data_IF_658271104149
#
_entry.id   IF_658271104149
#
_cell.length_a   1.000
_cell.length_b   1.000
_cell.length_c   1.000
_cell.angle_alpha   90.00
_cell.angle_beta   90.00
_cell.angle_gamma   90.00
#
_symmetry.space_group_name_H-M   'P 1'
#
loop_
_entity.id
_entity.type
_entity.pdbx_description
1 polymer ?
#
# COMPACT_ATOMS: atom_id res chain seq x y z
N UNK A 1 19.64 10.21 -10.17
CA UNK A 1 18.83 9.39 -9.16
C UNK A 1 17.21 8.57 -9.18
N UNK A 2 16.13 8.93 -9.43
CA UNK A 2 15.40 8.13 -9.71
C UNK A 2 15.10 6.80 -9.99
N UNK A 3 16.16 6.47 -11.53
CA UNK A 3 16.76 5.59 -12.43
C UNK A 3 17.79 5.09 -11.36
N UNK A 4 18.18 5.26 -10.60
CA UNK A 4 19.62 4.76 -9.75
C UNK A 4 19.09 3.86 -9.09
N UNK A 5 18.53 4.27 -7.71
CA UNK A 5 17.46 2.90 -6.82
C UNK A 5 16.50 1.92 -7.66
N UNK A 6 15.86 2.47 -8.47
CA UNK A 6 15.63 1.30 -9.29
C UNK A 6 17.02 0.07 -9.73
N UNK A 7 17.55 0.81 -10.49
CA UNK A 7 18.71 -0.05 -11.29
C UNK A 7 19.97 -0.46 -10.33
N UNK A 8 19.94 0.22 -8.78
CA UNK A 8 20.68 -0.60 -7.77
C UNK A 8 19.94 -1.43 -7.04
N UNK A 9 18.46 -1.42 -6.74
CA UNK A 9 18.28 -2.77 -5.98
C UNK A 9 17.70 -3.68 -6.68
N UNK A 10 17.27 -3.30 -7.56
CA UNK A 10 16.40 -4.19 -8.66
C UNK A 10 17.59 -5.37 -9.61
N UNK A 11 18.82 -5.11 -10.00
CA UNK A 11 19.53 -5.62 -10.23
C UNK A 11 19.66 -6.71 -9.45
N UNK A 12 20.02 -6.60 -8.13
CA UNK A 12 20.84 -7.58 -7.15
C UNK A 12 19.30 -8.07 -6.82
N UNK A 13 18.72 -7.77 -6.31
CA UNK A 13 17.42 -8.51 -6.10
C UNK A 13 17.00 -9.46 -7.02
N UNK A 14 17.09 -9.21 -8.36
CA UNK A 14 17.06 -9.90 -9.19
C UNK A 14 18.17 -11.35 -9.65
N UNK A 15 19.22 -11.10 -9.42
CA UNK A 15 19.62 -11.64 -9.49
C UNK A 15 19.88 -12.91 -8.32
N UNK A 16 19.64 -12.29 -7.25
CA UNK A 16 19.50 -13.91 -5.71
C UNK A 16 18.36 -14.31 -6.28
N UNK A 17 17.50 -13.97 -6.93
CA UNK A 17 16.10 -14.71 -7.17
C UNK A 17 16.34 -15.60 -8.57
N UNK A 18 17.58 -15.43 -9.66
CA UNK A 18 17.58 -15.95 -10.38
C UNK A 18 16.90 -17.05 -10.99
N UNK A 19 16.82 -18.22 -10.02
CA UNK A 19 16.64 -19.40 -10.08
C UNK A 19 15.02 -19.58 -10.66
N UNK A 20 14.48 -18.59 -10.21
CA UNK A 20 13.12 -18.57 -10.07
C UNK A 20 12.48 -17.79 -11.01
N UNK A 21 13.33 -16.21 -11.06
CA UNK A 21 12.40 -15.50 -12.04
C UNK A 21 13.79 -15.10 -13.17
N UNK A 22 12.47 -14.92 -14.58
CA UNK A 22 13.44 -14.16 -15.46
C UNK A 22 14.73 -13.19 -14.82
N UNK A 23 15.71 -12.65 -15.49
CA UNK A 23 16.42 -11.63 -14.55
C UNK A 23 16.01 -10.51 -14.88
N UNK A 24 15.62 -10.45 -16.26
CA UNK A 24 15.84 -9.32 -17.46
C UNK A 24 13.87 -8.59 -17.28
N UNK A 25 13.04 -9.23 -16.60
CA UNK A 25 11.61 -9.15 -16.95
C UNK A 25 11.57 -8.65 -15.02
N UNK A 26 12.18 -9.40 -14.24
CA UNK A 26 12.03 -8.92 -12.95
C UNK A 26 13.10 -7.19 -12.42
N UNK A 27 14.09 -7.63 -13.35
CA UNK A 27 14.51 -6.21 -13.28
C UNK A 27 13.76 -5.45 -14.04
N UNK A 28 13.21 -5.39 -14.88
CA UNK A 28 12.15 -4.19 -15.45
C UNK A 28 11.41 -3.43 -14.12
N UNK A 29 10.43 -5.06 -13.86
CA UNK A 29 9.36 -4.77 -13.06
C UNK A 29 10.02 -4.36 -11.40
N UNK A 30 11.29 -4.10 -11.29
CA UNK A 30 11.98 -3.66 -9.79
C UNK A 30 12.00 -1.88 -10.16
N UNK A 31 12.13 -1.71 -11.61
CA UNK A 31 12.63 -0.44 -11.91
C UNK A 31 11.68 0.40 -11.87
N UNK A 32 10.50 0.09 -12.49
CA UNK A 32 9.12 0.49 -12.79
C UNK A 32 8.63 0.56 -11.79
N UNK A 33 8.92 -0.24 -10.33
CA UNK A 33 7.66 -0.13 -9.24
C UNK A 33 8.51 0.99 -8.08
N UNK A 34 9.48 0.61 -8.20
CA UNK A 34 10.67 0.61 -6.22
C UNK A 34 10.97 2.31 -6.45
N UNK A 35 10.61 2.88 -7.40
CA UNK A 35 10.89 4.60 -7.52
C UNK A 35 9.72 5.07 -7.31
N UNK A 36 8.51 4.72 -7.81
CA UNK A 36 7.21 5.18 -7.55
C UNK A 36 6.72 4.63 -5.65
N UNK A 37 7.06 3.76 -4.90
CA UNK A 37 7.00 3.41 -3.95
C UNK A 37 7.82 4.25 -2.82
N UNK A 38 9.22 4.63 -3.44
CA UNK A 38 10.01 5.53 -2.78
C UNK A 38 9.37 6.98 -2.55
N UNK A 39 8.48 7.47 -3.81
CA UNK A 39 8.17 9.03 -3.95
C UNK A 39 6.76 9.01 -3.00
N UNK A 40 6.04 8.17 -3.21
CA UNK A 40 5.02 8.24 -2.11
C UNK A 40 5.78 7.84 -0.65
N UNK A 41 6.30 7.15 -0.45
CA UNK A 41 7.47 7.32 1.21
C UNK A 41 7.73 8.78 1.32
N UNK A 42 8.72 9.12 0.41
CA UNK A 42 9.32 10.52 0.55
C UNK A 42 8.14 12.06 0.81
N UNK A 43 6.92 12.00 0.10
CA UNK A 43 5.72 12.70 0.34
C UNK A 43 5.21 12.85 1.36
N UNK A 44 5.36 11.21 2.09
CA UNK A 44 4.65 11.10 3.35
C UNK A 44 5.43 11.56 4.22
N UNK A 45 6.38 11.59 4.46
CA UNK A 45 8.01 11.74 5.20
C UNK A 45 7.65 13.52 5.51
N UNK A 46 7.43 14.67 4.50
CA UNK A 46 7.66 15.52 4.35
C UNK A 46 6.40 16.35 4.43
N UNK A 47 5.15 15.77 4.24
CA UNK A 47 3.88 16.33 4.52
C UNK A 47 3.75 16.73 5.93
N UNK A 48 2.66 18.04 5.59
CA UNK A 48 2.35 18.73 7.30
C UNK A 48 0.83 18.69 7.04
N UNK A 49 0.23 18.97 8.52
CA UNK A 49 -1.21 19.54 8.65
C UNK A 49 -0.40 20.70 9.74
N UNK A 50 -0.80 22.12 9.07
CA UNK A 50 -0.13 23.08 9.98
C UNK A 50 1.29 22.76 10.56
N UNK A 51 1.57 22.74 11.82
CA UNK A 51 3.02 22.92 12.38
C UNK A 51 3.09 21.34 12.35
N UNK A 52 2.56 19.81 12.28
CA UNK A 52 2.33 18.76 12.56
C UNK A 52 3.00 18.16 11.44
N UNK A 53 3.85 17.26 11.72
CA UNK A 53 4.20 16.24 10.21
C UNK A 53 3.23 14.73 10.23
N UNK A 54 3.38 14.16 8.77
CA UNK A 54 2.07 13.19 8.81
C UNK A 54 2.35 12.18 9.54
N UNK A 55 4.07 11.95 9.15
CA UNK A 55 4.83 11.08 9.68
C UNK A 55 5.17 10.67 10.97
N UNK A 56 4.61 11.82 12.12
CA UNK A 56 4.32 11.95 13.72
C UNK A 56 2.07 11.55 13.63
N UNK A 57 1.80 11.47 12.90
CA UNK A 57 0.61 10.91 12.94
C UNK A 57 0.34 9.36 12.70
N UNK A 58 1.08 9.10 11.98
CA UNK A 58 1.20 7.38 11.51
C UNK A 58 1.55 6.65 12.94
N UNK A 59 2.72 7.31 13.73
CA UNK A 59 3.35 7.21 14.91
C UNK A 59 2.63 7.17 15.96
N UNK A 60 1.70 8.12 15.81
CA UNK A 60 0.76 8.50 17.34
C UNK A 60 -0.37 7.61 16.99
N UNK A 61 -1.12 7.18 15.53
CA UNK A 61 -2.10 6.19 15.53
C UNK A 61 -1.50 4.59 15.52
N UNK A 62 -0.24 4.16 15.98
CA UNK A 62 0.54 3.40 16.21
C UNK A 62 0.34 2.46 17.74
N UNK A 63 0.73 4.28 18.35
CA UNK A 63 0.92 4.29 19.49
C UNK A 63 -0.44 4.19 20.70
N UNK A 64 -1.82 4.77 19.83
CA UNK A 64 -2.84 5.04 20.72
C UNK A 64 -3.82 3.49 20.39
N UNK A 65 -3.76 3.06 19.14
CA UNK A 65 -4.50 1.88 19.26
C UNK A 65 -3.71 0.86 17.66
N UNK A 66 -2.82 -0.08 18.60
CA UNK A 66 -2.13 -0.67 17.38
C UNK A 66 -3.17 -2.10 16.87
N UNK A 67 -3.75 -1.90 17.48
CA UNK A 67 -4.80 -3.24 16.34
C UNK A 67 -5.76 -2.22 15.29
N UNK A 68 -6.25 -0.84 15.41
CA UNK A 68 -6.80 -0.05 14.29
C UNK A 68 -5.57 0.42 12.79
N UNK A 69 -4.75 0.42 13.67
CA UNK A 69 -3.28 0.96 12.56
C UNK A 69 -3.27 -0.27 11.96
N UNK A 70 -3.19 -1.66 12.60
CA UNK A 70 -2.98 -2.51 11.62
C UNK A 70 -3.78 -2.69 10.50
N UNK A 71 -5.42 -2.37 11.16
CA UNK A 71 -6.38 -3.00 10.27
C UNK A 71 -6.49 -1.72 8.78
N UNK A 72 -5.76 -0.28 9.31
CA UNK A 72 -5.64 0.74 8.44
C UNK A 72 -5.14 0.60 7.56
N UNK A 73 -3.71 -0.07 7.35
CA UNK A 73 -2.89 -0.57 6.96
C UNK A 73 -2.46 -2.31 5.98
N UNK A 74 -4.21 -2.52 6.23
CA UNK A 74 -4.39 -4.05 5.70
C UNK A 74 -5.47 -3.86 4.53
N UNK A 75 -5.86 -4.82 3.30
CA UNK A 75 -6.75 -4.75 2.58
C UNK A 75 -8.17 -5.04 3.30
N UNK A 76 -9.37 -4.47 3.30
CA UNK A 76 -10.28 -4.55 3.57
C UNK A 76 -11.05 -5.39 2.97
N UNK A 77 -11.86 -6.52 3.06
CA UNK A 77 -12.77 -7.01 2.78
C UNK A 77 -14.15 -6.58 2.69
N UNK A 78 -14.95 -6.39 2.05
CA UNK A 78 -16.27 -5.88 1.89
C UNK A 78 -16.86 -7.35 2.63
N UNK A 79 -18.14 -6.89 3.30
CA UNK A 79 -18.94 -7.78 3.91
C UNK A 79 -18.13 -8.80 5.57
N UNK A 80 -16.88 -8.69 5.47
CA UNK A 80 -16.46 -9.13 6.43
C UNK A 80 -16.80 -8.47 7.92
N UNK A 81 -17.55 -9.41 9.00
CA UNK A 81 -18.31 -8.49 10.00
C UNK A 81 -16.93 -7.91 10.49
N UNK A 82 -15.65 -8.32 10.75
CA UNK A 82 -14.44 -7.82 11.78
C UNK A 82 -13.88 -6.43 10.65
N UNK A 83 -13.96 -6.34 9.11
CA UNK A 83 -13.72 -5.38 8.53
C UNK A 83 -13.71 -4.28 9.01
N UNK A 84 -14.47 -3.74 9.69
CA UNK A 84 -15.32 -2.43 10.22
C UNK A 84 -15.57 -2.23 11.88
N UNK A 85 -14.52 -2.57 12.71
CA UNK A 85 -14.58 -2.33 14.21
C UNK A 85 -14.76 -1.13 14.86
N UNK A 86 -16.17 -0.95 15.14
CA UNK A 86 -16.72 0.12 15.92
C UNK A 86 -15.73 1.51 16.05
N UNK A 87 -14.54 0.81 17.06
CA UNK A 87 -13.53 1.32 17.73
C UNK A 87 -12.25 2.25 16.73
N UNK A 88 -12.17 1.49 15.39
CA UNK A 88 -11.58 1.63 14.29
C UNK A 88 -11.90 2.66 13.49
N UNK A 89 -13.27 2.83 13.72
CA UNK A 89 -14.07 3.44 12.51
C UNK A 89 -14.03 5.00 13.53
N UNK A 90 -14.35 4.89 14.71
CA UNK A 90 -14.45 6.02 15.34
C UNK A 90 -12.90 6.84 15.43
N UNK A 91 -12.02 6.12 15.39
CA UNK A 91 -11.08 6.46 15.45
C UNK A 91 -10.24 7.22 14.42
N UNK A 92 -10.76 6.45 13.23
CA UNK A 92 -10.18 7.15 11.89
C UNK A 92 -11.25 8.48 11.54
N UNK A 93 -12.41 8.73 12.17
CA UNK A 93 -13.40 10.10 11.72
C UNK A 93 -13.02 10.82 12.65
N UNK A 94 -12.27 10.65 13.86
CA UNK A 94 -11.30 11.64 15.04
C UNK A 94 -10.62 12.50 14.06
N UNK A 95 -9.43 11.34 14.26
CA UNK A 95 -8.34 11.62 13.07
C UNK A 95 -8.36 12.75 11.69
N UNK A 96 -9.48 11.97 11.30
CA UNK A 96 -9.65 13.20 10.29
C UNK A 96 -10.20 14.12 10.38
N UNK A 97 -10.52 14.68 11.83
CA UNK A 97 -11.41 15.74 11.99
C UNK A 97 -9.93 16.79 12.38
N UNK A 98 -9.14 15.82 13.11
CA UNK A 98 -7.89 16.65 13.88
C UNK A 98 -7.02 16.96 13.20
N UNK A 99 -6.47 16.01 11.78
CA UNK A 99 -6.04 15.74 11.30
C UNK A 99 -6.24 15.85 9.54
N UNK A 100 -7.19 16.11 9.12
CA UNK A 100 -7.78 16.16 7.88
C UNK A 100 -6.40 15.77 6.40
N UNK A 101 -5.41 16.70 7.00
CA UNK A 101 -4.85 16.59 5.47
C UNK A 101 -3.46 15.52 5.65
N UNK A 102 -3.28 15.13 6.93
CA UNK A 102 -2.75 13.83 6.75
C UNK A 102 -3.05 12.09 6.76
N UNK A 103 -4.46 12.54 7.36
CA UNK A 103 -5.55 11.43 6.77
C UNK A 103 -5.83 11.26 5.50
N UNK A 104 -6.33 11.96 4.85
CA UNK A 104 -6.18 12.42 3.10
C UNK A 104 -4.53 12.17 2.27
N UNK A 105 -4.07 12.31 2.78
CA UNK A 105 -2.57 11.73 2.33
C UNK A 105 -2.69 10.42 2.65
N UNK A 106 -2.98 9.96 3.80
CA UNK A 106 -2.36 8.16 4.18
C UNK A 106 -3.59 7.47 3.60
N UNK A 107 -4.49 8.17 3.39
CA UNK A 107 -5.54 7.16 2.29
C UNK A 107 -5.46 7.05 0.83
N UNK A 108 -4.54 8.10 0.14
CA UNK A 108 -4.04 8.03 -1.32
C UNK A 108 -2.85 7.56 -1.34
N UNK A 109 -2.09 7.02 0.03
CA UNK A 109 -0.53 6.13 -0.27
C UNK A 109 -1.18 4.98 0.20
N UNK A 110 -2.14 4.73 0.97
CA UNK A 110 -2.83 2.92 1.30
C UNK A 110 -3.47 2.03 -0.46
N UNK A 111 -3.81 3.36 -0.76
CA UNK A 111 -4.53 3.07 -2.26
C UNK A 111 -3.28 2.86 -3.24
N UNK A 112 -1.93 4.42 -3.35
CA UNK A 112 -0.96 3.84 -4.45
C UNK A 112 -0.34 2.49 -3.59
N UNK A 113 0.05 2.28 -2.70
CA UNK A 113 0.57 1.05 -2.24
C UNK A 113 0.07 -0.04 -2.32
N UNK A 114 -1.11 -0.35 -2.31
CA UNK A 114 -1.78 -1.62 -2.81
C UNK A 114 -1.38 -1.63 -4.59
N UNK A 115 -1.82 -0.62 -4.83
CA UNK A 115 -1.78 -0.94 -6.59
C UNK A 115 -0.35 -1.26 -7.13
N UNK A 116 0.77 -0.27 -6.10
CA UNK A 116 1.88 -0.58 -6.58
C UNK A 116 2.13 -2.68 -6.62
N UNK A 117 2.03 -2.68 -5.20
CA UNK A 117 2.32 -4.03 -4.76
C UNK A 117 1.76 -4.97 -5.30
N UNK A 118 0.23 -4.57 -6.30
CA UNK A 118 -0.32 -5.92 -6.92
C UNK A 118 0.26 -5.85 -8.39
N UNK A 119 0.37 -4.38 -8.68
CA UNK A 119 1.47 -4.49 -10.14
C UNK A 119 2.77 -5.19 -10.06
N UNK A 120 3.75 -5.01 -9.04
CA UNK A 120 4.52 -5.85 -8.89
C UNK A 120 4.96 -7.23 -8.90
N UNK A 121 3.71 -7.54 -7.68
CA UNK A 121 3.36 -9.39 -7.46
C UNK A 121 2.97 -10.04 -8.95
N UNK A 122 2.00 -9.17 -9.86
CA UNK A 122 1.80 -9.30 -11.09
C UNK A 122 3.12 -9.55 -12.08
N UNK A 123 3.85 -8.55 -12.02
CA UNK A 123 5.18 -8.34 -12.77
C UNK A 123 5.92 -9.58 -12.46
N UNK A 124 6.14 -9.69 -11.46
CA UNK A 124 6.90 -10.74 -10.46
C UNK A 124 6.59 -12.43 -11.12
N UNK A 125 5.45 -12.51 -10.86
CA UNK A 125 4.44 -13.72 -10.80
C UNK A 125 4.54 -14.41 -12.81
N UNK A 126 4.21 -13.08 -13.80
CA UNK A 126 4.81 -13.43 -14.96
C UNK A 126 5.97 -13.44 -15.58
N UNK A 127 7.05 -13.42 -14.29
CA UNK A 127 8.84 -13.11 -14.59
C UNK A 127 9.05 -14.29 -14.30
N UNK A 128 8.15 -15.52 -13.43
CA UNK A 128 8.46 -16.45 -13.37
C UNK A 128 8.89 -17.32 -14.33
N UNK A 129 10.04 -18.17 -13.93
CA UNK A 129 10.15 -19.33 -15.06
C UNK A 129 9.12 -20.57 -15.30
N UNK A 130 8.72 -21.26 -14.02
CA UNK A 130 7.28 -22.14 -13.78
C UNK A 130 6.03 -21.59 -14.62
N UNK A 131 5.72 -22.07 -15.47
CA UNK A 131 4.18 -21.61 -16.16
C UNK A 131 3.25 -22.21 -15.41
N UNK A 132 2.87 -22.90 -14.65
CA UNK A 132 2.33 -23.06 -13.62
C UNK A 132 2.13 -21.92 -12.89
N UNK A 133 3.05 -20.95 -11.88
CA UNK A 133 3.39 -20.37 -11.70
C UNK A 133 2.89 -18.59 -12.21
N UNK A 134 3.05 -18.95 -13.64
CA UNK A 134 2.73 -17.58 -14.71
C UNK A 134 1.19 -17.94 -14.95
N UNK A 135 0.51 -19.22 -14.95
CA UNK A 135 -0.84 -19.14 -14.88
C UNK A 135 -1.74 -18.50 -13.66
N UNK A 136 -1.15 -18.10 -12.52
CA UNK A 136 -1.50 -17.59 -11.49
C UNK A 136 -1.85 -15.81 -11.43
N UNK A 137 -1.48 -15.82 -12.24
CA UNK A 137 -1.57 -13.99 -12.43
C UNK A 137 -2.98 -13.52 -13.24
N UNK A 138 -3.45 -14.71 -13.93
CA UNK A 138 -4.91 -14.43 -14.27
C UNK A 138 -6.21 -14.59 -12.75
N UNK A 139 -5.57 -14.92 -11.80
CA UNK A 139 -6.45 -15.45 -10.48
C UNK A 139 -5.99 -14.16 -9.76
N UNK A 140 -5.26 -12.96 -10.01
CA UNK A 140 -4.64 -12.21 -9.14
C UNK A 140 -6.12 -11.41 -8.74
N UNK A 141 -6.56 -10.81 -7.56
CA UNK A 141 -7.54 -10.15 -7.53
C UNK A 141 -7.13 -8.74 -8.34
N UNK A 142 -8.61 -7.90 -8.97
CA UNK A 142 -7.92 -7.02 -9.76
C UNK A 142 -8.09 -5.65 -8.93
N UNK A 143 -8.89 -5.54 -7.43
CA UNK A 143 -8.87 -5.06 -7.27
C UNK A 143 -8.57 -5.35 -5.35
N UNK A 144 -7.97 -4.18 -4.79
CA UNK A 144 -7.95 -4.22 -3.31
C UNK A 144 -8.65 -3.16 -2.34
N UNK A 145 -9.56 -3.09 -1.65
CA UNK A 145 -10.60 -1.80 -1.08
C UNK A 145 -9.49 -1.56 0.41
N UNK A 146 -9.38 0.16 0.23
CA UNK A 146 -8.80 0.37 1.54
C UNK A 146 -9.92 0.27 2.63
N UNK A 147 -9.19 0.60 4.09
CA UNK A 147 -10.26 1.10 4.81
C UNK A 147 -11.40 1.91 5.15
N UNK A 148 -10.52 2.93 4.40
CA UNK A 148 -11.68 4.22 3.84
C UNK A 148 -12.86 3.80 3.25
N UNK A 149 -12.56 3.22 1.93
CA UNK A 149 -13.20 3.02 1.35
C UNK A 149 -14.76 1.73 1.61
N UNK A 150 -14.34 0.56 2.39
CA UNK A 150 -14.90 -0.18 2.96
C UNK A 150 -15.99 0.19 4.25
N UNK A 151 -15.14 0.93 4.90
CA UNK A 151 -15.66 0.92 6.76
C UNK A 151 -16.25 2.34 6.85
N UNK A 152 -15.71 3.63 5.90
CA UNK A 152 -15.79 5.08 5.98
C UNK A 152 -16.69 5.78 4.78
N UNK A 153 -16.67 5.19 3.50
CA UNK A 153 -17.20 5.87 2.72
C UNK A 153 -18.52 5.38 2.24
N UNK A 154 -18.65 3.54 2.15
CA UNK A 154 -19.60 2.61 2.35
C UNK A 154 -20.95 3.06 3.76
N UNK A 155 -20.68 3.90 4.83
CA UNK A 155 -21.37 4.29 5.38
C UNK A 155 -22.15 5.22 5.40
N UNK A 156 -21.35 6.67 4.38
CA UNK A 156 -22.45 7.56 4.12
C UNK A 156 -23.73 7.02 3.23
N UNK A 157 -23.82 6.10 2.22
CA UNK A 157 -25.07 5.67 1.68
C UNK A 157 -26.31 5.28 1.93
N UNK A 158 -25.79 5.37 3.91
CA UNK A 158 -27.08 4.67 4.78
C UNK A 158 -27.73 5.65 5.46
N UNK A 159 -27.47 6.86 5.43
CA UNK A 159 -27.83 8.39 5.76
C UNK A 159 -28.78 9.03 4.81
#
# INVERSE_FOLDING_TARGET
MEKEYGSCYGGTLCASMSQNFDYAKCKAAMEDNLPKSFRSQEHSACAKDGDFYCAQQLATLLMQNSKCYVKFFLPATPGTPDACPSECVNLWKKEQGEHPVCMTLLEGQLKGKYEISQNLTKQLILSNKDPKVRAMADQMPTTMHTFTEVCIHSQALLV
#
